data_IF_370281925601
#
_entry.id   IF_370281925601
#
_cell.length_a   1.000
_cell.length_b   1.000
_cell.length_c   1.000
_cell.angle_alpha   90.00
_cell.angle_beta   90.00
_cell.angle_gamma   90.00
#
_symmetry.space_group_name_H-M   'P 1'
#
loop_
_entity.id
_entity.type
_entity.pdbx_description
1 polymer ?
#
# COMPACT_ATOMS: atom_id res chain seq x y z
N UNK A 1 -57.74 -0.52 -2.24
CA UNK A 1 -56.86 -0.71 -2.98
C UNK A 1 -55.70 0.01 -2.91
N UNK A 2 -55.30 1.33 -2.44
CA UNK A 2 -54.06 1.86 -2.39
C UNK A 2 -53.10 1.45 -1.52
N UNK A 3 -53.25 0.89 -0.36
CA UNK A 3 -52.43 0.96 0.78
C UNK A 3 -51.72 -0.81 0.38
N UNK A 4 -52.70 -1.99 0.13
CA UNK A 4 -52.48 -2.87 -0.56
C UNK A 4 -51.18 -3.11 -1.68
N UNK A 5 -51.05 -1.61 -2.92
CA UNK A 5 -50.52 -1.86 -3.82
C UNK A 5 -49.14 -1.28 -3.35
N UNK A 6 -49.23 -0.40 -2.25
CA UNK A 6 -48.00 0.46 -1.38
C UNK A 6 -47.04 -0.40 -0.82
N UNK A 7 -48.29 -1.40 -0.09
CA UNK A 7 -47.05 -2.44 0.75
C UNK A 7 -46.68 -3.37 -0.34
N UNK A 8 -47.35 -3.89 -1.17
CA UNK A 8 -46.56 -4.79 -2.56
C UNK A 8 -45.71 -4.72 -3.30
N UNK A 9 -45.22 -2.88 -3.66
CA UNK A 9 -44.54 -2.02 -3.99
C UNK A 9 -43.05 -2.39 -2.99
N UNK A 10 -43.44 -1.97 -1.91
CA UNK A 10 -42.45 -1.79 -0.61
C UNK A 10 -41.54 -3.24 -0.08
N UNK A 11 -42.51 -4.18 -0.52
CA UNK A 11 -41.65 -5.70 -0.46
C UNK A 11 -40.95 -6.27 -1.35
N UNK A 12 -41.48 -5.54 -2.79
CA UNK A 12 -40.46 -6.30 -3.96
C UNK A 12 -39.45 -5.34 -3.83
N UNK A 13 -39.01 -3.95 -3.82
CA UNK A 13 -38.29 -3.38 -3.13
C UNK A 13 -37.10 -4.26 -2.78
N UNK A 14 -37.37 -4.63 -1.47
CA UNK A 14 -36.25 -5.48 -0.87
C UNK A 14 -35.77 -6.41 -0.94
N UNK A 15 -36.90 -7.49 -1.49
CA UNK A 15 -36.66 -8.47 -2.36
C UNK A 15 -35.22 -8.34 -3.47
N UNK A 16 -34.79 -7.48 -4.34
CA UNK A 16 -34.38 -6.94 -5.30
C UNK A 16 -32.79 -6.70 -4.43
N UNK A 17 -32.91 -5.96 -3.72
CA UNK A 17 -31.67 -5.54 -3.32
C UNK A 17 -31.05 -6.39 -2.14
N UNK A 18 -31.36 -7.87 -2.22
CA UNK A 18 -30.63 -9.23 -1.60
C UNK A 18 -30.09 -10.02 -2.42
N UNK A 19 -29.91 -9.24 -3.81
CA UNK A 19 -28.77 -10.08 -4.84
C UNK A 19 -27.51 -9.98 -3.82
N UNK A 20 -26.75 -10.69 -2.96
CA UNK A 20 -25.65 -11.18 -2.84
C UNK A 20 -24.77 -11.00 -3.74
N UNK A 21 -23.82 -10.06 -3.92
CA UNK A 21 -22.86 -10.12 -4.76
C UNK A 21 -21.45 -11.24 -4.39
N UNK A 22 -21.77 -12.33 -5.42
CA UNK A 22 -20.93 -13.67 -5.44
C UNK A 22 -19.80 -13.49 -5.69
N UNK A 23 -18.46 -12.86 -4.39
CA UNK A 23 -17.07 -12.73 -4.66
C UNK A 23 -17.37 -14.30 -5.46
N UNK A 24 -16.30 -13.82 -6.79
CA UNK A 24 -15.50 -15.03 -7.41
C UNK A 24 -14.47 -15.75 -6.33
N UNK A 25 -14.56 -16.55 -5.87
CA UNK A 25 -13.14 -17.23 -5.66
C UNK A 25 -12.53 -17.79 -6.73
N UNK A 26 -11.79 -16.83 -7.04
CA UNK A 26 -10.68 -18.09 -8.48
C UNK A 26 -10.95 -19.43 -8.09
N UNK A 27 -11.17 -20.13 -9.20
CA UNK A 27 -11.27 -21.46 -9.20
C UNK A 27 -9.82 -21.99 -9.13
N UNK A 28 -8.87 -22.61 -8.47
CA UNK A 28 -8.20 -24.00 -8.75
C UNK A 28 -7.53 -23.64 -9.26
N UNK A 29 -5.65 -23.26 -8.78
CA UNK A 29 -4.74 -23.62 -9.68
C UNK A 29 -4.68 -24.49 -10.80
N UNK A 30 -4.87 -24.30 -11.98
CA UNK A 30 -4.70 -25.58 -13.61
C UNK A 30 -3.24 -25.74 -12.86
N UNK A 31 -2.75 -26.25 -12.91
CA UNK A 31 -1.11 -27.37 -13.57
C UNK A 31 -1.23 -26.69 -14.91
N UNK A 32 0.20 -26.15 -14.72
CA UNK A 32 0.70 -26.29 -16.35
C UNK A 32 2.31 -25.41 -15.97
N UNK A 33 3.32 -26.56 -15.76
CA UNK A 33 4.57 -25.77 -15.67
C UNK A 33 5.06 -25.34 -16.82
N UNK A 34 5.20 -24.18 -17.20
CA UNK A 34 5.84 -23.90 -18.64
C UNK A 34 7.13 -23.50 -17.92
N UNK A 35 8.02 -24.39 -17.69
CA UNK A 35 9.84 -23.82 -18.05
C UNK A 35 9.76 -22.93 -19.03
N UNK A 36 10.04 -21.67 -18.22
CA UNK A 36 10.46 -20.39 -18.80
C UNK A 36 11.77 -20.38 -19.02
N UNK A 37 12.51 -20.88 -20.48
CA UNK A 37 13.98 -21.00 -20.62
C UNK A 37 14.65 -19.73 -20.12
N UNK A 38 15.13 -19.43 -18.93
CA UNK A 38 16.20 -18.64 -18.28
C UNK A 38 17.21 -18.17 -19.42
N UNK A 39 16.92 -16.81 -19.84
CA UNK A 39 18.06 -16.48 -21.17
C UNK A 39 19.00 -16.55 -20.55
N UNK A 40 20.56 -17.67 -20.62
CA UNK A 40 21.50 -17.75 -20.12
C UNK A 40 22.29 -16.40 -21.19
N UNK A 41 22.58 -15.38 -20.64
CA UNK A 41 23.00 -14.02 -20.95
C UNK A 41 23.36 -13.34 -22.05
N UNK A 42 22.91 -12.32 -22.56
CA UNK A 42 22.94 -11.09 -23.18
C UNK A 42 23.75 -10.11 -22.23
N UNK A 43 25.20 -9.75 -22.33
CA UNK A 43 25.30 -8.28 -21.71
C UNK A 43 24.60 -7.33 -22.00
N UNK A 44 23.59 -6.32 -21.36
CA UNK A 44 22.87 -5.30 -22.06
C UNK A 44 23.49 -3.95 -21.04
N UNK A 45 24.54 -3.53 -22.04
CA UNK A 45 24.56 -2.22 -20.76
C UNK A 45 23.49 -1.04 -20.69
N UNK A 46 22.81 -1.28 -19.65
CA UNK A 46 21.56 -0.40 -19.29
C UNK A 46 20.47 -0.90 -18.71
N UNK A 47 20.34 -0.42 -17.81
CA UNK A 47 19.50 -1.33 -16.37
C UNK A 47 17.70 -1.11 -17.79
N UNK A 48 17.37 -2.67 -17.49
CA UNK A 48 16.24 -3.17 -17.65
C UNK A 48 15.17 -2.03 -17.30
N UNK A 49 14.63 -1.50 -18.33
CA UNK A 49 13.41 -0.25 -18.44
C UNK A 49 12.16 -1.86 -17.78
N UNK A 50 11.44 -1.25 -16.37
CA UNK A 50 10.45 -2.52 -16.59
C UNK A 50 9.73 -2.42 -17.70
N UNK A 51 9.73 -4.09 -17.68
CA UNK A 51 8.64 -4.38 -19.30
C UNK A 51 6.91 -3.72 -18.90
N UNK A 52 6.06 -3.81 -19.63
CA UNK A 52 4.78 -3.73 -19.77
C UNK A 52 4.19 -5.24 -19.34
N UNK A 53 4.74 -6.11 -18.77
CA UNK A 53 4.33 -6.84 -18.26
C UNK A 53 4.35 -6.90 -16.64
N UNK A 54 5.62 -6.57 -16.06
CA UNK A 54 5.45 -6.22 -14.88
C UNK A 54 4.87 -5.34 -13.86
N UNK A 55 3.46 -4.78 -14.16
CA UNK A 55 2.77 -4.07 -13.07
C UNK A 55 2.55 -4.53 -11.77
N UNK A 56 3.10 -5.36 -11.38
CA UNK A 56 2.60 -5.81 -10.20
C UNK A 56 2.77 -4.88 -9.14
N UNK A 57 4.18 -4.06 -9.04
CA UNK A 57 4.09 -2.63 -8.23
C UNK A 57 3.20 -1.74 -8.35
N UNK A 58 2.62 -1.41 -9.64
CA UNK A 58 1.51 -0.53 -10.24
C UNK A 58 -0.15 -1.11 -9.44
N UNK A 59 -0.55 -2.33 -9.65
CA UNK A 59 -1.34 -3.24 -8.80
C UNK A 59 -1.98 -3.17 -7.47
N UNK A 60 -0.58 -2.89 -6.63
CA UNK A 60 -0.62 -3.30 -5.45
C UNK A 60 -0.48 -1.73 -4.43
N UNK A 61 0.16 -0.57 -5.10
CA UNK A 61 0.08 0.52 -5.13
C UNK A 61 -1.21 1.31 -5.22
N UNK A 62 -2.00 1.01 -6.26
CA UNK A 62 -3.21 1.41 -6.78
C UNK A 62 -4.49 0.71 -5.71
N UNK A 63 -4.08 -0.09 -5.23
CA UNK A 63 -4.98 -0.50 -4.41
C UNK A 63 -5.21 -0.44 -2.97
N UNK A 64 -6.56 0.20 -2.16
CA UNK A 64 -6.62 0.34 -1.20
C UNK A 64 -6.40 -1.06 -0.08
N UNK A 65 -6.59 -2.31 -0.98
CA UNK A 65 -6.87 -3.50 -0.14
C UNK A 65 -5.27 -3.86 0.38
N UNK A 66 -4.52 -3.27 -0.58
CA UNK A 66 -3.11 -4.13 -0.33
C UNK A 66 -2.18 -2.74 0.38
N UNK A 67 -2.97 -1.67 0.45
CA UNK A 67 -2.31 -0.74 1.73
C UNK A 67 -2.88 -0.72 2.66
N UNK A 68 -3.95 -1.25 3.00
CA UNK A 68 -4.38 -1.79 4.25
C UNK A 68 -3.97 -3.08 4.92
N UNK A 69 -3.73 -3.90 4.07
CA UNK A 69 -2.92 -5.00 4.39
C UNK A 69 -1.11 -4.29 4.59
N UNK A 70 -0.61 -3.90 3.69
CA UNK A 70 0.74 -3.24 4.08
C UNK A 70 0.56 -2.64 5.81
N UNK A 71 -0.21 -1.71 5.85
CA UNK A 71 -0.12 -0.93 7.40
C UNK A 71 -0.49 -2.15 8.49
N UNK A 72 -1.46 -2.95 8.17
CA UNK A 72 -1.42 -4.15 8.96
C UNK A 72 -0.15 -4.77 9.22
N UNK A 73 0.95 -5.24 8.27
CA UNK A 73 2.10 -5.65 8.16
C UNK A 73 3.27 -5.33 8.61
N UNK A 74 2.72 -4.19 8.71
CA UNK A 74 3.91 -2.87 8.85
C UNK A 74 4.04 -3.04 10.75
N UNK A 75 2.58 -2.96 11.28
CA UNK A 75 2.67 -3.06 13.04
C UNK A 75 3.31 -4.81 12.87
N UNK A 76 2.77 -5.68 12.31
CA UNK A 76 2.89 -6.69 12.80
C UNK A 76 4.88 -7.54 12.87
N UNK A 77 5.18 -6.86 11.33
CA UNK A 77 6.70 -7.28 11.50
C UNK A 77 7.45 -6.22 12.31
N UNK A 78 6.95 -5.59 13.16
CA UNK A 78 7.48 -4.73 13.79
C UNK A 78 8.36 -3.23 13.18
N UNK A 79 7.89 -2.82 12.31
CA UNK A 79 8.50 -1.96 11.12
C UNK A 79 8.54 -0.49 11.65
N UNK A 80 7.90 -0.72 12.49
CA UNK A 80 7.13 0.69 13.94
C UNK A 80 8.30 0.79 14.71
N UNK A 81 8.94 0.03 15.17
CA UNK A 81 10.09 -0.03 16.35
C UNK A 81 11.21 0.79 15.96
N UNK A 82 11.18 0.54 14.64
CA UNK A 82 12.73 1.12 14.03
C UNK A 82 12.73 2.39 13.36
N UNK A 83 11.67 2.74 12.84
CA UNK A 83 10.66 3.72 12.17
C UNK A 83 9.83 4.56 12.34
N UNK A 84 9.42 4.27 13.58
CA UNK A 84 8.17 4.62 14.59
C UNK A 84 6.81 4.39 13.12
N UNK A 85 6.20 5.54 13.30
CA UNK A 85 5.36 5.93 12.30
C UNK A 85 5.39 6.18 11.17
N UNK A 86 6.73 6.01 10.39
CA UNK A 86 6.80 6.43 9.43
C UNK A 86 8.11 7.47 9.30
N UNK A 87 8.09 8.63 10.91
CA UNK A 87 8.65 9.50 11.41
C UNK A 87 10.20 9.25 11.83
N UNK A 88 10.79 8.06 11.45
CA UNK A 88 12.24 7.71 12.09
C UNK A 88 12.17 7.65 13.01
N UNK A 89 13.64 7.09 13.57
CA UNK A 89 13.92 6.90 14.38
C UNK A 89 15.08 5.94 14.60
N UNK A 90 15.48 5.15 15.19
CA UNK A 90 16.37 3.99 15.08
C UNK A 90 17.06 4.00 13.25
N UNK A 91 15.91 3.78 12.51
CA UNK A 91 15.54 3.64 10.74
C UNK A 91 14.96 5.02 10.31
N UNK A 92 15.69 5.67 9.18
CA UNK A 92 15.24 6.71 8.59
C UNK A 92 13.58 6.91 8.82
N UNK A 93 13.34 8.21 8.45
CA UNK A 93 12.20 8.80 8.27
C UNK A 93 11.92 8.01 6.35
N UNK A 94 10.58 7.21 6.55
CA UNK A 94 10.00 6.84 5.16
C UNK A 94 8.95 7.71 5.45
N UNK A 95 8.46 8.55 5.64
CA UNK A 95 7.51 9.74 5.06
C UNK A 95 8.27 11.15 4.45
N UNK A 96 9.28 11.26 4.01
CA UNK A 96 10.11 12.58 4.14
C UNK A 96 10.64 12.19 2.36
N UNK A 97 10.38 13.38 1.73
CA UNK A 97 11.46 13.27 0.37
C UNK A 97 13.06 12.89 0.24
N UNK A 98 13.30 11.95 1.03
CA UNK A 98 15.12 12.03 1.55
C UNK A 98 14.88 10.04 1.19
N UNK A 99 14.70 9.55 0.33
CA UNK A 99 15.42 8.17 -0.03
C UNK A 99 16.82 7.77 -0.22
N UNK A 100 17.51 6.98 0.51
CA UNK A 100 18.76 6.51 0.35
C UNK A 100 19.05 5.69 -0.34
N UNK A 101 18.48 4.99 -0.81
CA UNK A 101 18.29 3.46 -1.41
C UNK A 101 16.91 3.78 -2.92
N UNK A 102 16.48 4.72 -3.19
CA UNK A 102 15.90 5.34 -4.03
C UNK A 102 14.07 4.67 -3.51
N UNK A 103 13.08 5.88 -3.49
CA UNK A 103 11.54 5.66 -3.37
C UNK A 103 10.67 5.00 -4.45
N UNK A 104 11.40 4.25 -5.49
CA UNK A 104 10.19 3.18 -6.20
C UNK A 104 9.99 2.39 -5.44
N UNK A 105 8.99 1.77 -5.90
CA UNK A 105 8.32 0.60 -5.36
C UNK A 105 9.19 -1.05 -5.23
N UNK A 106 10.06 -0.90 -6.34
CA UNK A 106 11.04 -1.58 -6.86
C UNK A 106 12.46 -1.81 -5.69
N UNK A 107 12.69 -0.59 -5.94
CA UNK A 107 14.00 0.00 -4.66
C UNK A 107 13.42 -0.26 -2.86
N UNK A 108 12.30 -0.54 -2.80
CA UNK A 108 11.86 -0.19 -1.42
C UNK A 108 11.52 -1.68 -1.39
N UNK A 109 10.66 -2.20 -2.31
CA UNK A 109 10.33 -4.09 -1.96
C UNK A 109 11.64 -4.63 -2.09
N UNK A 110 13.18 -4.25 -2.61
CA UNK A 110 14.31 -4.83 -2.34
C UNK A 110 14.82 -4.31 -1.30
N UNK A 111 14.81 -3.14 -0.87
CA UNK A 111 15.06 -3.00 0.75
C UNK A 111 14.51 -3.99 1.68
N UNK A 112 13.13 -4.01 1.75
CA UNK A 112 12.74 -4.93 2.72
C UNK A 112 13.09 -6.45 2.50
N UNK A 113 13.02 -6.84 1.48
CA UNK A 113 13.21 -8.07 0.85
C UNK A 113 14.71 -8.52 0.91
N UNK A 114 15.95 -7.80 1.34
CA UNK A 114 17.43 -8.43 1.10
C UNK A 114 17.58 -7.42 2.44
N UNK A 115 17.12 -6.26 3.17
CA UNK A 115 17.93 -5.93 4.31
C UNK A 115 19.11 -4.70 3.42
N UNK A 116 19.45 -4.15 4.28
CA UNK A 116 20.57 -2.85 3.92
C UNK A 116 21.23 -3.01 5.48
N UNK A 117 22.69 -2.54 4.88
CA UNK A 117 23.72 -2.63 5.94
C UNK A 117 23.03 -1.43 6.99
N UNK A 118 23.78 -1.40 8.35
CA UNK A 118 23.67 -0.66 9.12
C UNK A 118 22.37 -0.74 10.12
N UNK A 119 21.77 -2.09 10.56
CA UNK A 119 20.61 -2.47 11.20
C UNK A 119 19.17 -2.88 10.56
N UNK A 120 19.02 -2.31 9.25
CA UNK A 120 17.58 -3.21 8.56
C UNK A 120 17.82 -4.33 8.26
N UNK A 121 17.02 -5.24 9.01
CA UNK A 121 17.35 -6.54 8.93
C UNK A 121 16.50 -7.25 6.97
N UNK A 122 17.14 -8.62 6.46
CA UNK A 122 16.54 -9.26 5.39
C UNK A 122 15.02 -9.81 6.15
N UNK A 123 14.01 -10.09 5.36
CA UNK A 123 12.91 -10.28 5.52
C UNK A 123 12.47 -11.34 4.58
N UNK A 124 13.45 -11.57 3.05
CA UNK A 124 13.33 -12.54 2.20
C UNK A 124 13.17 -14.18 3.29
N UNK A 125 12.60 -15.18 2.96
CA UNK A 125 11.70 -16.20 3.48
C UNK A 125 11.21 -16.18 4.60
N UNK A 126 10.76 -14.92 5.22
CA UNK A 126 10.10 -14.67 6.26
C UNK A 126 8.46 -14.26 6.11
N UNK A 127 8.69 -13.31 5.05
CA UNK A 127 7.63 -12.72 4.72
C UNK A 127 7.65 -13.38 3.51
N UNK A 128 6.36 -13.66 2.79
CA UNK A 128 5.75 -13.95 1.36
C UNK A 128 5.88 -12.78 0.47
N UNK A 129 6.33 -13.20 -0.74
CA UNK A 129 6.95 -11.88 -1.93
C UNK A 129 5.77 -10.89 -1.88
N UNK A 130 4.39 -11.48 -2.29
CA UNK A 130 3.20 -10.39 -2.40
C UNK A 130 3.28 -9.74 -0.77
N UNK A 131 3.30 -9.70 0.37
CA UNK A 131 3.59 -9.27 1.18
C UNK A 131 3.92 -8.09 1.71
N UNK A 132 5.25 -8.16 1.15
CA UNK A 132 6.49 -7.14 1.00
C UNK A 132 6.20 -6.47 -0.17
N UNK A 133 4.96 -6.84 -1.05
CA UNK A 133 5.06 -5.83 -2.14
C UNK A 133 4.04 -4.93 -1.47
N UNK A 134 3.18 -5.22 -0.49
CA UNK A 134 1.52 -4.80 0.36
C UNK A 134 2.67 -3.81 1.28
N UNK A 135 3.83 -4.05 1.90
CA UNK A 135 4.51 -3.35 2.69
C UNK A 135 5.13 -2.18 1.67
N UNK A 136 5.83 -2.34 0.99
CA UNK A 136 6.51 -1.45 -0.30
C UNK A 136 5.43 -0.42 -0.51
N UNK A 137 4.38 -0.96 -1.00
CA UNK A 137 2.94 0.08 -0.94
C UNK A 137 2.59 1.04 0.25
N UNK A 138 2.33 0.64 1.24
CA UNK A 138 2.08 1.33 2.39
C UNK A 138 3.38 2.00 2.61
N UNK A 139 4.44 1.78 2.48
CA UNK A 139 5.67 2.95 2.55
C UNK A 139 5.75 3.70 1.72
N UNK A 140 5.51 3.57 0.52
CA UNK A 140 5.84 5.08 -0.12
C UNK A 140 4.76 5.45 -0.10
N UNK A 141 3.05 4.96 0.04
CA UNK A 141 2.33 5.93 0.65
C UNK A 141 2.27 7.05 1.89
N UNK A 142 2.95 6.74 2.68
CA UNK A 142 3.91 7.47 4.16
C UNK A 142 4.33 8.54 3.25
N UNK A 143 5.12 8.80 2.48
CA UNK A 143 5.86 9.91 1.89
C UNK A 143 5.10 10.67 0.67
N UNK A 144 3.44 10.61 0.71
CA UNK A 144 2.66 11.14 0.00
C UNK A 144 2.65 10.57 -1.56
N UNK A 145 4.07 9.56 -1.84
CA UNK A 145 4.61 9.00 -3.11
C UNK A 145 3.88 8.09 -3.66
N UNK A 146 2.21 7.81 -3.15
CA UNK A 146 1.33 6.65 -3.90
C UNK A 146 0.44 7.41 -4.58
N UNK A 147 -0.18 6.66 -5.50
CA UNK A 147 -1.15 7.53 -6.12
C UNK A 147 -2.76 7.84 -5.55
N UNK A 148 -2.97 9.10 -5.52
CA UNK A 148 -3.99 9.75 -4.80
C UNK A 148 -5.72 8.63 -5.00
N UNK A 149 -5.61 7.96 -5.92
CA UNK A 149 -6.65 7.13 -6.36
C UNK A 149 -6.70 6.03 -5.36
N UNK A 150 -5.64 5.79 -4.41
CA UNK A 150 -4.95 4.46 -3.88
C UNK A 150 -5.32 4.88 -2.18
N UNK A 151 -5.49 6.12 -1.58
CA UNK A 151 -5.60 6.16 -0.82
C UNK A 151 -7.09 5.63 -0.33
N UNK A 152 -7.10 5.09 1.24
CA UNK A 152 -7.97 4.49 1.69
C UNK A 152 -9.29 5.38 2.24
N UNK A 153 -10.22 5.00 1.67
CA UNK A 153 -11.80 5.98 1.69
C UNK A 153 -11.68 6.14 3.24
N UNK A 154 -11.12 5.29 4.56
CA UNK A 154 -11.00 5.87 5.84
C UNK A 154 -9.64 6.52 5.76
N UNK A 155 -10.03 7.66 6.48
CA UNK A 155 -9.10 8.79 6.69
C UNK A 155 -8.64 7.76 8.12
N UNK A 156 -7.60 6.99 8.10
CA UNK A 156 -6.35 6.51 8.59
C UNK A 156 -5.82 7.55 9.31
N UNK A 157 -5.41 8.77 8.43
CA UNK A 157 -4.52 9.86 8.86
C UNK A 157 -5.08 9.93 10.28
N UNK A 158 -4.16 9.76 10.67
CA UNK A 158 -3.83 10.25 12.58
C UNK A 158 -3.80 12.14 12.35
N UNK A 159 -4.43 12.53 12.98
CA UNK A 159 -4.99 13.83 12.88
C UNK A 159 -3.36 14.85 13.33
N UNK A 160 -2.62 14.68 12.03
CA UNK A 160 -1.25 15.61 12.65
C UNK A 160 -2.14 17.60 12.92
N UNK A 161 -2.06 17.71 14.13
CA UNK A 161 -2.08 18.78 14.89
C UNK A 161 -0.79 19.63 14.39
N UNK A 162 -0.58 20.85 14.22
CA UNK A 162 0.89 21.09 14.29
C UNK A 162 1.39 21.05 15.92
N UNK A 163 2.29 20.47 15.97
CA UNK A 163 2.99 19.91 17.27
C UNK A 163 2.74 21.52 18.00
N UNK A 164 1.92 21.52 19.74
CA UNK A 164 1.23 22.40 20.50
C UNK A 164 3.13 23.17 20.73
N UNK A 165 3.62 22.80 20.65
CA UNK A 165 5.10 23.79 20.74
C UNK A 165 6.20 24.24 20.02
N UNK A 166 5.48 24.19 18.27
CA UNK A 166 6.04 25.00 17.64
C UNK A 166 4.71 26.50 17.32
N UNK A 167 5.94 27.13 17.78
CA UNK A 167 5.12 28.85 17.95
C UNK A 167 4.92 28.77 16.39
N UNK A 168 3.86 29.49 16.05
CA UNK A 168 3.22 29.88 15.33
C UNK A 168 3.89 30.91 14.37
N UNK A 169 4.54 30.30 13.02
CA UNK A 169 5.13 31.74 12.17
C UNK A 169 4.59 33.07 12.32
N UNK A 170 5.02 34.27 12.27
CA UNK A 170 4.65 35.70 12.41
C UNK A 170 3.10 35.87 11.49
N UNK A 171 3.14 35.06 10.11
CA UNK A 171 2.36 35.23 9.14
C UNK A 171 0.97 34.71 9.45
N UNK A 172 0.82 34.08 10.76
CA UNK A 172 -0.68 33.57 11.00
C UNK A 172 -1.34 34.25 12.38
N UNK A 173 -0.61 35.01 12.62
CA UNK A 173 -0.90 36.07 14.11
C UNK A 173 -2.27 36.80 13.41
N UNK A 174 -2.50 37.04 12.17
CA UNK A 174 -3.70 37.80 11.86
C UNK A 174 -4.71 37.49 11.45
N UNK A 175 -5.36 36.21 11.42
CA UNK A 175 -6.28 35.74 10.91
C UNK A 175 -7.22 34.39 11.84
N UNK A 176 -7.58 35.33 12.72
CA UNK A 176 -9.16 34.79 13.41
C UNK A 176 -9.96 34.74 12.22
N UNK A 177 -11.00 33.60 12.48
CA UNK A 177 -12.57 33.67 12.51
C UNK A 177 -12.99 35.14 13.16
#
# INVERSE_FOLDING_TARGET
MRPVVALLLSASLALAACQREERDTRPQSALGSGEQPIPVTTLEPGGQRPSPADNKAASFEANAFHLSEGKRLFGWFNCSGCHANGGGGMGPALMDEKWIYGSSMESIHATIRDGRPNGMPSFRDKIPDDQIWELAAFVRSLSGNAPSSAAPSRNDDMMVHPSENRMPDAATLGKSP
#
